data_IF_456265979722
#
_entry.id   IF_456265979722
#
_cell.length_a   1.000
_cell.length_b   1.000
_cell.length_c   1.000
_cell.angle_alpha   90.00
_cell.angle_beta   90.00
_cell.angle_gamma   90.00
#
_symmetry.space_group_name_H-M   'P 1'
#
loop_
_entity.id
_entity.type
_entity.pdbx_description
1 polymer ?
#
# COMPACT_ATOMS: atom_id res chain seq x y z
N UNK A 1 73.30 23.99 30.62
CA UNK A 1 72.49 24.12 31.48
C UNK A 1 71.43 24.68 31.52
N UNK A 2 70.10 24.11 31.22
CA UNK A 2 69.12 25.50 30.12
C UNK A 2 68.82 25.52 28.98
N UNK A 3 67.52 25.39 28.66
CA UNK A 3 66.65 25.07 28.58
C UNK A 3 66.10 24.72 27.01
N UNK A 4 64.68 24.25 27.59
CA UNK A 4 64.02 23.72 26.25
C UNK A 4 63.33 24.76 25.58
N UNK A 5 62.84 24.63 24.29
CA UNK A 5 61.49 25.48 23.90
C UNK A 5 61.08 24.47 22.72
N UNK A 6 60.08 23.48 23.01
CA UNK A 6 59.40 22.93 21.63
C UNK A 6 58.11 24.04 21.71
N UNK A 7 58.27 23.93 19.88
CA UNK A 7 56.74 24.59 19.54
C UNK A 7 55.89 23.32 18.54
N UNK A 8 55.18 22.86 18.71
CA UNK A 8 54.20 22.05 17.96
C UNK A 8 53.24 22.96 16.97
N UNK A 9 53.22 22.70 15.33
CA UNK A 9 52.49 22.93 14.98
C UNK A 9 50.75 22.46 15.29
N UNK A 10 49.93 23.31 15.94
CA UNK A 10 48.47 22.63 16.18
C UNK A 10 47.93 22.81 14.59
N UNK A 11 47.68 21.55 14.03
CA UNK A 11 46.51 21.87 13.14
C UNK A 11 45.18 22.68 13.56
N UNK A 12 44.91 23.11 12.84
CA UNK A 12 43.30 23.61 12.78
C UNK A 12 42.30 23.02 12.58
N UNK A 13 42.02 22.15 12.89
CA UNK A 13 40.36 21.21 12.46
C UNK A 13 39.00 22.29 12.67
N UNK A 14 38.58 22.47 11.35
CA UNK A 14 37.35 23.47 11.59
C UNK A 14 36.15 22.24 11.08
N UNK A 15 36.06 22.40 12.90
CA UNK A 15 34.81 21.50 12.60
C UNK A 15 33.76 22.31 12.28
N UNK A 16 33.11 22.09 11.36
CA UNK A 16 31.94 23.02 10.61
C UNK A 16 30.73 21.82 11.37
N UNK A 17 30.09 22.52 12.37
CA UNK A 17 28.59 21.80 12.95
C UNK A 17 27.27 22.33 12.11
N UNK A 18 27.10 20.88 10.63
CA UNK A 18 26.07 21.15 10.08
C UNK A 18 24.90 20.54 11.10
N UNK A 19 24.17 21.66 11.49
CA UNK A 19 22.76 21.74 12.17
C UNK A 19 21.56 21.02 11.15
N UNK A 20 21.39 19.90 11.29
CA UNK A 20 20.51 19.24 9.95
C UNK A 20 19.23 19.83 11.29
N UNK A 21 18.62 20.66 10.54
CA UNK A 21 17.33 21.43 10.80
C UNK A 21 15.99 20.04 10.11
N UNK A 22 15.40 19.02 10.73
CA UNK A 22 15.10 18.09 10.69
C UNK A 22 13.35 18.75 10.58
N UNK A 23 13.16 19.23 8.91
CA UNK A 23 11.59 19.69 8.87
C UNK A 23 11.23 18.75 8.97
N UNK A 24 9.92 18.61 9.95
CA UNK A 24 8.95 17.75 10.03
C UNK A 24 7.74 17.65 9.24
N UNK A 25 8.29 17.02 8.18
CA UNK A 25 6.96 16.85 7.58
C UNK A 25 5.77 16.66 7.88
N UNK A 26 4.69 17.19 7.39
CA UNK A 26 3.34 16.64 7.73
C UNK A 26 3.20 15.67 7.08
N UNK A 27 2.33 14.64 7.28
CA UNK A 27 1.79 13.60 6.93
C UNK A 27 1.01 14.08 5.72
N UNK A 28 1.03 13.78 4.40
CA UNK A 28 0.10 14.10 3.58
C UNK A 28 -1.02 13.07 3.12
N UNK A 29 -2.36 13.89 2.84
CA UNK A 29 -3.62 13.48 2.73
C UNK A 29 -3.63 13.04 0.99
N UNK A 30 -4.28 11.73 0.21
CA UNK A 30 -4.30 11.74 -0.44
C UNK A 30 -6.04 11.03 -1.06
N UNK A 31 -6.54 11.48 -2.13
CA UNK A 31 -8.05 11.15 -2.37
C UNK A 31 -8.23 10.30 -3.56
N UNK A 32 -8.70 8.72 -3.63
CA UNK A 32 -9.32 7.84 -4.32
C UNK A 32 -10.56 8.05 -4.56
N UNK A 33 -11.13 8.14 -5.93
CA UNK A 33 -12.33 8.21 -6.31
C UNK A 33 -12.96 7.37 -7.56
N UNK A 34 -14.20 6.79 -7.42
CA UNK A 34 -14.22 6.32 -8.86
C UNK A 34 -14.50 6.64 -10.26
N UNK A 35 -14.83 7.85 -10.00
CA UNK A 35 -14.62 8.99 -10.85
C UNK A 35 -13.92 9.76 -11.35
N UNK A 36 -12.62 9.78 -10.41
CA UNK A 36 -11.41 10.55 -10.41
C UNK A 36 -10.29 9.99 -11.71
N UNK A 37 -9.24 10.50 -12.17
CA UNK A 37 -7.95 10.59 -12.60
C UNK A 37 -6.30 10.36 -12.31
N UNK A 38 -5.73 9.35 -12.68
CA UNK A 38 -4.75 8.88 -12.47
C UNK A 38 -3.40 9.90 -13.02
N UNK A 39 -4.02 10.88 -13.62
CA UNK A 39 -3.50 12.37 -14.22
C UNK A 39 -3.79 13.50 -13.07
N UNK A 40 -4.54 13.43 -12.71
CA UNK A 40 -4.73 14.14 -11.35
C UNK A 40 -4.11 14.50 -10.04
N UNK A 41 -3.54 15.01 -9.36
CA UNK A 41 -2.84 15.58 -8.08
C UNK A 41 -3.17 14.75 -6.95
N UNK A 42 -4.65 14.25 -6.88
CA UNK A 42 -4.31 13.26 -5.84
C UNK A 42 -5.29 14.31 -4.10
N UNK A 43 -5.36 15.36 -5.09
CA UNK A 43 -6.38 16.10 -3.82
C UNK A 43 -7.54 15.82 -3.86
N UNK A 44 -8.48 16.44 -2.87
CA UNK A 44 -10.11 15.75 -2.69
C UNK A 44 -10.94 16.56 -3.25
N UNK A 45 -10.30 17.75 -4.32
CA UNK A 45 -10.86 18.08 -5.41
C UNK A 45 -10.66 17.42 -6.29
N UNK A 46 -9.37 16.85 -6.86
CA UNK A 46 -9.12 16.20 -7.83
C UNK A 46 -8.45 14.71 -7.35
N UNK A 47 -9.33 13.79 -7.04
CA UNK A 47 -8.88 12.78 -6.36
C UNK A 47 -8.43 11.63 -7.93
N UNK A 48 -6.74 10.74 -7.61
CA UNK A 48 -6.57 9.76 -8.18
C UNK A 48 -8.10 8.80 -8.55
N UNK A 49 -7.84 8.10 -9.38
CA UNK A 49 -8.41 7.27 -9.87
C UNK A 49 -8.44 5.89 -9.05
N UNK A 50 -7.18 5.77 -9.10
CA UNK A 50 -6.55 3.95 -8.73
C UNK A 50 -5.49 4.02 -7.17
N UNK A 51 -6.09 3.11 -6.18
CA UNK A 51 -5.09 2.71 -4.96
C UNK A 51 -3.30 2.62 -5.57
N UNK A 52 -3.24 1.71 -6.49
CA UNK A 52 -2.39 1.98 -7.52
C UNK A 52 -1.29 3.09 -8.00
N UNK A 53 -2.12 4.51 -8.08
CA UNK A 53 -1.06 5.78 -8.24
C UNK A 53 -1.53 5.90 -7.31
N UNK A 54 -1.65 6.08 -5.85
CA UNK A 54 -1.55 6.77 -4.77
C UNK A 54 0.13 6.15 -4.13
N UNK A 55 -0.05 4.53 -4.59
CA UNK A 55 1.07 4.30 -4.21
C UNK A 55 2.17 4.75 -4.86
N UNK A 56 2.26 5.70 -5.96
CA UNK A 56 3.23 6.04 -6.91
C UNK A 56 3.75 7.43 -5.53
N UNK A 57 2.73 7.93 -5.26
CA UNK A 57 3.11 9.25 -4.39
C UNK A 57 2.97 9.24 -3.17
N UNK A 58 2.65 8.22 -2.04
CA UNK A 58 2.84 8.10 -0.69
C UNK A 58 4.20 8.04 -0.03
N UNK A 59 4.21 8.20 1.10
CA UNK A 59 5.47 8.00 2.21
C UNK A 59 4.92 7.59 3.57
N UNK A 60 6.00 7.24 4.12
CA UNK A 60 5.69 6.71 5.45
C UNK A 60 5.36 8.07 6.07
N UNK A 61 3.49 7.81 6.90
CA UNK A 61 3.12 8.04 7.78
C UNK A 61 1.54 9.05 7.09
N UNK A 62 1.31 9.19 5.44
CA UNK A 62 0.32 9.69 4.90
C UNK A 62 -0.67 8.52 4.92
N UNK A 63 -1.98 9.07 4.89
CA UNK A 63 -3.16 9.08 4.00
C UNK A 63 -3.66 8.75 2.71
N UNK A 64 -4.22 7.84 2.38
CA UNK A 64 -5.04 7.37 1.42
C UNK A 64 -6.62 7.26 1.50
N UNK A 65 -7.47 8.60 1.48
CA UNK A 65 -8.87 8.25 1.76
C UNK A 65 -9.35 7.64 0.84
N UNK A 66 -10.36 6.55 0.37
CA UNK A 66 -10.56 6.09 -0.59
C UNK A 66 -11.95 6.71 -0.58
N UNK A 67 -13.44 7.06 -1.30
CA UNK A 67 -14.22 7.81 -1.47
C UNK A 67 -15.21 6.19 -1.94
N UNK A 68 -16.39 6.36 -1.46
CA UNK A 68 -17.32 5.17 -1.41
C UNK A 68 -17.81 5.57 -3.30
N UNK A 69 -18.63 4.25 -3.67
CA UNK A 69 -18.69 3.48 -4.68
C UNK A 69 -17.78 2.25 -5.17
N UNK A 70 -18.04 2.00 -6.51
CA UNK A 70 -17.63 0.45 -7.08
C UNK A 70 -16.58 0.83 -7.44
N UNK A 71 -15.42 -0.04 -7.95
CA UNK A 71 -14.58 0.43 -8.51
C UNK A 71 -14.10 -0.86 -9.47
N UNK A 72 -15.01 -0.60 -10.76
CA UNK A 72 -14.40 -1.65 -11.46
C UNK A 72 -13.34 -1.78 -12.21
N UNK A 73 -12.62 -3.02 -12.09
CA UNK A 73 -11.09 -3.47 -11.93
C UNK A 73 -11.10 -4.04 -13.15
N UNK A 74 -9.84 -3.23 -14.27
CA UNK A 74 -9.77 -4.38 -15.49
C UNK A 74 -8.63 -5.22 -15.61
N UNK A 75 -8.51 -5.60 -16.20
CA UNK A 75 -6.99 -6.68 -17.08
C UNK A 75 -5.84 -5.19 -17.36
N UNK A 76 -6.02 -4.27 -18.28
CA UNK A 76 -5.73 -3.12 -18.21
C UNK A 76 -4.84 -2.51 -17.26
N UNK A 77 -5.70 -2.53 -15.91
CA UNK A 77 -4.72 -2.23 -14.68
C UNK A 77 -3.83 -3.14 -13.76
N UNK A 78 -3.99 -4.44 -14.50
CA UNK A 78 -3.02 -5.28 -13.78
C UNK A 78 -1.60 -4.51 -13.79
N UNK A 79 -1.06 -4.05 -12.37
CA UNK A 79 0.07 -3.44 -12.02
C UNK A 79 1.66 -4.49 -11.80
N UNK A 80 1.47 -5.46 -11.98
CA UNK A 80 2.39 -6.61 -11.95
C UNK A 80 2.38 -8.16 -12.18
N UNK A 81 3.02 -8.30 -13.39
CA UNK A 81 2.66 -10.06 -13.34
C UNK A 81 3.79 -10.50 -12.35
N UNK A 82 3.40 -11.96 -11.87
CA UNK A 82 4.00 -12.43 -10.66
C UNK A 82 4.25 -14.13 -11.74
N UNK A 83 5.15 -14.75 -10.95
CA UNK A 83 4.95 -16.41 -11.17
C UNK A 83 3.87 -16.71 -11.55
N UNK A 84 2.98 -16.96 -12.23
CA UNK A 84 1.62 -17.74 -12.60
C UNK A 84 0.63 -16.94 -12.38
N UNK A 85 0.41 -15.53 -11.48
CA UNK A 85 -0.01 -14.98 -11.58
C UNK A 85 -0.10 -13.08 -11.80
N UNK A 86 -1.34 -12.92 -11.76
CA UNK A 86 -1.40 -11.25 -11.71
C UNK A 86 -2.22 -10.13 -10.56
N UNK A 87 -1.05 -9.28 -10.46
CA UNK A 87 -1.48 -8.60 -9.26
C UNK A 87 -1.93 -7.27 -9.87
N UNK A 88 -3.19 -7.38 -9.59
CA UNK A 88 -4.08 -6.02 -10.56
C UNK A 88 -3.23 -5.00 -9.16
N UNK A 89 -3.80 -4.63 -7.96
CA UNK A 89 -3.25 -3.64 -6.96
C UNK A 89 -1.58 -4.26 -6.30
N UNK A 90 -0.38 -3.65 -6.50
CA UNK A 90 0.73 -3.90 -6.16
C UNK A 90 1.36 -2.58 -5.25
N UNK A 91 1.36 -2.76 -3.88
CA UNK A 91 1.23 -2.30 -2.69
C UNK A 91 3.18 -2.65 -2.40
N UNK A 92 4.09 -2.01 -2.44
CA UNK A 92 5.36 -2.45 -2.06
C UNK A 92 6.14 -0.81 -1.07
N UNK A 93 5.39 0.27 -1.10
CA UNK A 93 5.98 1.06 -0.28
C UNK A 93 6.02 0.45 1.08
N UNK A 94 6.52 0.91 2.10
CA UNK A 94 6.28 0.69 3.40
C UNK A 94 6.30 1.75 4.58
N UNK A 95 5.56 1.76 5.39
CA UNK A 95 5.62 2.97 6.69
C UNK A 95 6.36 2.58 7.12
N UNK A 96 6.73 3.39 8.45
CA UNK A 96 7.66 3.12 9.58
C UNK A 96 6.64 2.70 11.15
N UNK A 97 7.53 2.04 12.16
CA UNK A 97 7.28 2.02 13.44
C UNK A 97 6.48 3.48 13.71
N UNK A 98 5.17 3.78 14.24
CA UNK A 98 4.46 5.04 14.45
C UNK A 98 4.00 5.67 13.42
N UNK A 99 4.12 5.65 12.01
CA UNK A 99 4.18 6.63 11.20
C UNK A 99 3.73 5.31 9.45
N UNK A 100 2.74 4.44 9.67
CA UNK A 100 2.42 4.14 9.08
C UNK A 100 1.71 4.90 7.75
N UNK A 101 1.83 3.70 6.42
CA UNK A 101 0.79 4.36 5.30
C UNK A 101 -0.47 4.16 5.49
N UNK A 102 -1.71 4.80 5.51
CA UNK A 102 -2.80 4.55 5.61
C UNK A 102 -3.66 4.33 3.95
N UNK A 103 -4.89 3.09 3.99
CA UNK A 103 -5.24 3.22 2.80
C UNK A 103 -6.79 2.89 3.31
N UNK A 104 -7.72 4.30 3.96
CA UNK A 104 -9.42 4.05 4.30
C UNK A 104 -9.98 4.28 4.08
N UNK A 105 -11.35 3.65 3.77
CA UNK A 105 -12.57 4.41 3.22
C UNK A 105 -12.66 5.34 4.01
N UNK A 106 -13.38 6.62 3.10
CA UNK A 106 -13.27 7.99 3.17
C UNK A 106 -14.90 8.22 4.44
N UNK A 107 -14.43 8.20 5.88
CA UNK A 107 -15.38 8.82 6.59
C UNK A 107 -16.35 7.26 6.64
N UNK A 108 -17.45 7.14 6.81
CA UNK A 108 -18.45 5.90 6.47
C UNK A 108 -18.86 5.50 5.56
N UNK A 109 -18.19 5.79 4.10
CA UNK A 109 -18.12 5.51 2.69
C UNK A 109 -18.20 4.55 2.45
N UNK A 110 -18.96 3.21 1.30
CA UNK A 110 -18.35 1.81 1.01
C UNK A 110 -17.75 1.98 0.08
N UNK A 111 -16.46 2.25 -0.16
CA UNK A 111 -15.50 1.40 -1.55
C UNK A 111 -15.98 0.15 -1.99
N UNK A 112 -16.29 -0.17 -2.72
CA UNK A 112 -16.21 -1.33 -3.95
C UNK A 112 -15.29 -1.30 -4.89
N UNK A 113 -14.45 -2.62 -4.61
CA UNK A 113 -13.67 -3.06 -5.63
C UNK A 113 -14.01 -4.14 -6.65
N UNK A 114 -14.41 -4.39 -7.39
CA UNK A 114 -15.38 -5.30 -8.57
C UNK A 114 -13.90 -5.95 -9.54
N UNK A 115 -14.15 -7.16 -9.17
CA UNK A 115 -13.28 -7.64 -10.01
C UNK A 115 -14.02 -8.47 -10.80
N UNK A 116 -14.73 -8.71 -11.62
CA UNK A 116 -15.75 -9.61 -11.94
C UNK A 116 -15.55 -9.33 -13.85
N UNK A 117 -14.61 -8.73 -14.24
CA UNK A 117 -13.89 -8.12 -15.56
C UNK A 117 -12.70 -8.67 -15.51
N UNK A 118 -11.51 -9.31 -14.27
CA UNK A 118 -10.66 -9.19 -14.44
C UNK A 118 -10.32 -11.23 -14.43
N UNK A 119 -10.12 -11.01 -15.72
CA UNK A 119 -10.25 -12.80 -16.58
C UNK A 119 -8.54 -12.77 -17.22
N UNK A 120 -7.59 -12.80 -16.81
CA UNK A 120 -6.27 -12.53 -17.21
C UNK A 120 -6.34 -14.31 -17.95
N UNK A 121 -5.85 -15.12 -18.42
CA UNK A 121 -5.95 -15.97 -18.97
C UNK A 121 -4.51 -17.37 -18.50
N UNK A 122 -5.08 -17.77 -17.50
CA UNK A 122 -3.69 -19.02 -17.49
C UNK A 122 -3.24 -18.51 -15.85
N UNK A 123 -4.09 -17.48 -15.51
CA UNK A 123 -2.90 -16.65 -14.60
C UNK A 123 -4.59 -16.29 -13.25
N UNK A 124 -3.64 -16.91 -11.78
CA UNK A 124 -4.15 -16.30 -10.46
C UNK A 124 -4.08 -15.12 -10.89
N UNK A 125 -5.43 -14.86 -9.90
CA UNK A 125 -5.70 -13.58 -9.79
C UNK A 125 -5.72 -12.56 -8.24
N UNK A 126 -4.98 -11.71 -8.11
CA UNK A 126 -4.45 -11.28 -6.56
C UNK A 126 -4.86 -9.91 -6.79
N UNK A 127 -5.99 -9.39 -6.17
CA UNK A 127 -6.64 -8.09 -5.92
C UNK A 127 -5.69 -7.46 -5.63
N UNK A 128 -5.21 -7.37 -4.36
CA UNK A 128 -4.60 -6.56 -3.58
C UNK A 128 -2.90 -7.88 -3.10
N UNK A 129 -1.76 -7.47 -4.04
CA UNK A 129 -0.39 -8.17 -3.64
C UNK A 129 0.25 -6.81 -2.23
N UNK A 130 0.63 -7.30 -1.07
CA UNK A 130 0.85 -6.54 -0.38
C UNK A 130 2.33 -6.98 0.35
N UNK A 131 3.02 -6.18 -0.52
CA UNK A 131 4.58 -6.65 -0.17
C UNK A 131 5.10 -5.72 0.82
N UNK A 132 4.82 -4.57 1.12
CA UNK A 132 4.82 -3.28 1.71
C UNK A 132 4.74 -3.84 3.44
N UNK A 133 5.53 -3.28 4.17
CA UNK A 133 5.37 -3.52 5.97
C UNK A 133 4.98 -1.69 6.12
N UNK A 134 4.14 -2.39 7.77
CA UNK A 134 3.65 -0.77 8.85
C UNK A 134 2.67 -0.05 7.69
N UNK A 135 1.33 -1.01 6.89
CA UNK A 135 0.24 -0.69 6.35
C UNK A 135 -0.83 -1.24 6.90
N UNK A 136 -1.90 0.01 6.43
CA UNK A 136 -2.71 -0.34 7.36
C UNK A 136 -4.45 -0.23 6.12
N UNK A 137 -4.92 -0.73 6.46
CA UNK A 137 -6.00 -1.24 5.61
C UNK A 137 -7.61 -0.85 6.42
N UNK A 138 -8.32 -0.52 5.83
CA UNK A 138 -9.66 0.46 6.88
C UNK A 138 -11.19 0.14 5.97
N UNK A 139 -11.90 -0.81 6.19
CA UNK A 139 -13.36 -0.34 5.61
C UNK A 139 -13.37 -0.34 3.83
N UNK A 140 -12.60 -1.54 3.23
CA UNK A 140 -12.40 -1.47 2.20
C UNK A 140 -12.94 -3.14 1.65
N UNK A 141 -14.22 -3.26 0.67
CA UNK A 141 -14.86 -4.20 -0.02
C UNK A 141 -14.19 -4.88 -1.12
N UNK A 142 -13.74 -6.09 -1.30
CA UNK A 142 -13.41 -6.67 -2.61
C UNK A 142 -14.47 -7.60 -2.93
N UNK A 143 -14.92 -7.67 -3.83
CA UNK A 143 -15.95 -8.75 -4.81
C UNK A 143 -15.30 -9.04 -6.20
N UNK A 144 -16.08 -10.13 -6.83
CA UNK A 144 -16.02 -10.60 -7.81
C UNK A 144 -14.53 -11.42 -8.51
N UNK A 145 -13.52 -11.01 -7.51
CA UNK A 145 -12.44 -11.92 -7.66
C UNK A 145 -12.70 -13.31 -8.36
N UNK A 146 -12.17 -13.56 -9.43
CA UNK A 146 -12.50 -14.89 -10.57
C UNK A 146 -10.72 -15.24 -10.46
N UNK A 147 -11.30 -17.23 -10.73
CA UNK A 147 -10.33 -17.87 -11.27
C UNK A 147 -10.44 -18.56 -12.56
N UNK A 148 -9.75 -18.26 -13.36
CA UNK A 148 -9.85 -18.62 -14.66
C UNK A 148 -8.80 -19.82 -14.55
N UNK A 149 -7.95 -20.53 -13.98
CA UNK A 149 -7.11 -21.71 -14.11
C UNK A 149 -7.94 -22.66 -14.08
N UNK A 150 -8.16 -24.09 -14.91
CA UNK A 150 -8.57 -25.49 -14.40
C UNK A 150 -7.92 -26.31 -13.54
N UNK A 151 -6.31 -26.07 -13.52
CA UNK A 151 -6.27 -27.25 -12.36
C UNK A 151 -5.72 -26.48 -11.14
N UNK A 152 -5.62 -27.27 -10.23
CA UNK A 152 -5.32 -26.57 -8.91
C UNK A 152 -4.63 -25.76 -8.63
N UNK A 153 -5.17 -24.52 -8.36
CA UNK A 153 -4.87 -22.88 -7.99
C UNK A 153 -5.80 -22.48 -6.81
N UNK A 154 -5.28 -21.26 -6.62
CA UNK A 154 -6.57 -20.00 -6.46
C UNK A 154 -6.00 -18.44 -6.29
N UNK A 155 -6.89 -17.89 -6.48
CA UNK A 155 -6.77 -16.31 -6.73
C UNK A 155 -7.21 -15.65 -5.13
N UNK A 156 -6.67 -14.64 -5.15
CA UNK A 156 -6.51 -14.15 -3.80
C UNK A 156 -7.43 -12.61 -3.42
N UNK A 157 -7.98 -11.97 -2.55
CA UNK A 157 -8.40 -10.78 -2.08
C UNK A 157 -7.33 -10.06 -1.95
N UNK A 158 -6.73 -10.54 -0.58
CA UNK A 158 -5.60 -9.91 0.21
C UNK A 158 -4.32 -10.91 0.29
N UNK A 159 -3.50 -10.93 -0.76
CA UNK A 159 -1.94 -11.86 -0.82
C UNK A 159 -0.87 -10.92 0.30
N UNK A 160 -0.97 -11.31 1.59
CA UNK A 160 0.13 -9.91 2.88
C UNK A 160 1.26 -10.85 2.56
N UNK A 161 2.45 -10.40 2.28
CA UNK A 161 4.20 -10.53 1.94
C UNK A 161 4.91 -9.53 2.83
N UNK A 162 4.58 -8.75 3.24
CA UNK A 162 5.06 -7.70 3.71
C UNK A 162 4.79 -7.90 5.50
N UNK A 163 5.37 -7.24 6.80
CA UNK A 163 5.37 -7.34 8.42
C UNK A 163 4.78 -6.38 8.73
N UNK A 164 4.38 -6.52 10.18
CA UNK A 164 3.76 -5.12 10.96
C UNK A 164 2.46 -4.09 10.08
N UNK A 165 1.54 -5.19 9.36
CA UNK A 165 0.27 -4.52 9.00
C UNK A 165 -0.81 -5.38 9.47
N UNK A 166 -1.74 -3.80 9.22
CA UNK A 166 -3.28 -3.98 9.69
C UNK A 166 -4.06 -4.24 8.83
N UNK A 167 -4.89 -4.94 8.81
CA UNK A 167 -6.47 -4.94 7.61
C UNK A 167 -7.44 -5.15 8.84
N UNK A 168 -8.13 -3.91 8.56
CA UNK A 168 -9.58 -3.89 9.77
C UNK A 168 -11.12 -3.32 8.67
N UNK A 169 -11.82 -3.79 9.15
CA UNK A 169 -13.17 -3.68 8.93
C UNK A 169 -13.09 -4.00 7.57
N UNK A 170 -12.51 -5.00 6.67
CA UNK A 170 -12.09 -5.34 5.09
C UNK A 170 -13.40 -6.48 5.33
N UNK A 171 -14.11 -6.36 3.92
CA UNK A 171 -15.00 -7.34 3.75
C UNK A 171 -14.36 -8.10 2.04
N UNK A 172 -14.58 -9.50 1.96
CA UNK A 172 -13.71 -10.12 1.21
C UNK A 172 -15.02 -11.20 0.64
N UNK A 173 -15.64 -10.75 -0.55
CA UNK A 173 -16.89 -11.36 -1.04
C UNK A 173 -17.11 -11.82 -1.93
N UNK A 174 -18.56 -12.62 -2.59
CA UNK A 174 -19.16 -12.46 -3.63
C UNK A 174 -17.94 -12.93 -4.84
N UNK A 175 -17.07 -13.78 -4.61
CA UNK A 175 -15.82 -14.10 -5.66
C UNK A 175 -15.52 -15.53 -5.46
N UNK A 176 -14.47 -15.81 -5.84
CA UNK A 176 -14.07 -16.96 -6.62
C UNK A 176 -12.27 -17.81 -5.70
N UNK A 177 -11.68 -16.34 -4.61
CA UNK A 177 -10.67 -16.02 -4.52
C UNK A 177 -11.14 -16.64 -2.60
N UNK A 178 -9.55 -16.56 -2.41
CA UNK A 178 -9.62 -16.88 -1.06
C UNK A 178 -9.56 -15.48 -0.63
N UNK A 179 -10.40 -14.94 0.87
CA UNK A 179 -10.39 -13.36 0.93
C UNK A 179 -9.24 -12.75 1.57
N UNK A 180 -8.35 -13.79 2.62
CA UNK A 180 -6.86 -13.56 3.20
C UNK A 180 -6.22 -14.58 3.28
N UNK A 181 -4.68 -14.13 2.54
CA UNK A 181 -3.74 -15.22 2.49
C UNK A 181 -2.35 -14.88 3.03
N UNK A 182 -1.81 -14.60 4.44
CA UNK A 182 -0.39 -14.68 4.90
C UNK A 182 0.70 -15.40 4.32
N UNK A 183 1.00 -14.76 2.99
CA UNK A 183 2.34 -15.24 2.83
C UNK A 183 3.79 -16.10 3.12
N UNK A 184 4.42 -14.13 3.92
CA UNK A 184 4.97 -14.30 4.25
C UNK A 184 4.63 -13.16 5.27
N UNK A 185 5.77 -12.90 6.10
CA UNK A 185 5.96 -11.64 7.24
C UNK A 185 5.33 -12.15 8.47
N UNK A 186 5.61 -11.04 9.25
CA UNK A 186 5.46 -11.25 10.72
C UNK A 186 4.13 -9.95 11.38
N UNK A 187 4.01 -10.34 13.06
CA UNK A 187 3.25 -9.71 13.13
C UNK A 187 1.97 -8.14 12.43
N UNK A 188 1.08 -9.33 11.74
CA UNK A 188 0.13 -8.83 11.12
C UNK A 188 -1.02 -8.99 11.58
N UNK A 189 -2.12 -8.34 12.01
CA UNK A 189 -3.09 -8.30 12.72
C UNK A 189 -4.25 -7.97 12.17
N UNK A 190 -5.19 -8.94 11.19
CA UNK A 190 -6.82 -8.99 10.82
C UNK A 190 -7.18 -8.88 11.72
N UNK A 191 -8.49 -7.66 11.49
CA UNK A 191 -9.68 -7.03 12.82
C UNK A 191 -10.87 -7.49 11.79
N UNK A 192 -11.90 -7.98 12.72
CA UNK A 192 -13.03 -7.29 12.39
C UNK A 192 -13.00 -7.65 10.55
N UNK A 193 -12.80 -8.64 10.21
CA UNK A 193 -13.25 -8.64 8.48
C UNK A 193 -13.76 -9.74 8.25
N UNK A 194 -14.13 -9.92 7.40
CA UNK A 194 -15.65 -10.59 7.13
C UNK A 194 -14.85 -11.18 5.44
N UNK A 195 -15.23 -12.99 6.06
CA UNK A 195 -14.85 -13.27 4.38
C UNK A 195 -15.95 -14.34 3.90
N UNK A 196 -16.81 -14.73 3.20
CA UNK A 196 -18.09 -14.94 2.99
C UNK A 196 -18.51 -14.81 1.48
N UNK A 197 -19.83 -15.42 1.41
CA UNK A 197 -20.65 -15.65 0.18
C UNK A 197 -22.05 -15.16 0.64
#
# INVERSE_FOLDING_TARGET
>A
MSLHFTMNFRSLILAGLFASASLSASAAEFHVAPNGSDSNSGTKESPFATIQRSEKSVSPGDTVLIHGGTYKMAQSQIARLGRGRSQVTYLSKSGLQGKPIRYFACGTEKPVFDFTEVKPPGSRVTAFHVAGSWLHFKGISVVGVQVTVTGHTQSICFDNQGSHNIYEQLQMHDGQAIGFWLGNGSNNLVLNCDAYR
#
